data_IF_791073330783
#
_entry.id   IF_791073330783
#
_cell.length_a   1.000
_cell.length_b   1.000
_cell.length_c   1.000
_cell.angle_alpha   90.00
_cell.angle_beta   90.00
_cell.angle_gamma   90.00
#
_symmetry.space_group_name_H-M   'P 1'
#
loop_
_entity.id
_entity.type
_entity.pdbx_description
1 polymer ?
#
# COMPACT_ATOMS: atom_id res chain seq x y z
N UNK A 1 15.93 -4.71 0.04
CA UNK A 1 15.12 -3.70 1.11
C UNK A 1 14.20 -4.80 1.20
N UNK A 2 13.23 -4.51 2.38
CA UNK A 2 12.46 -5.67 2.88
C UNK A 2 11.39 -4.76 4.03
N UNK A 3 10.19 -5.10 3.41
CA UNK A 3 8.95 -4.22 3.86
C UNK A 3 8.60 -5.62 4.90
N UNK A 4 7.75 -4.89 5.92
CA UNK A 4 7.23 -5.92 6.44
C UNK A 4 5.98 -5.29 7.98
N UNK A 5 5.43 -6.07 8.89
CA UNK A 5 4.64 -5.59 9.77
C UNK A 5 4.90 -6.53 11.29
N UNK A 6 4.93 -5.21 12.47
CA UNK A 6 5.04 -5.88 13.85
C UNK A 6 3.25 -6.85 13.86
N UNK A 7 2.39 -6.34 13.07
CA UNK A 7 0.79 -7.01 13.41
C UNK A 7 0.60 -7.48 12.78
N UNK A 8 1.32 -8.51 11.74
CA UNK A 8 1.45 -10.01 11.11
C UNK A 8 2.28 -9.92 10.21
N UNK A 9 2.65 -11.14 9.79
CA UNK A 9 3.77 -11.88 9.35
C UNK A 9 3.34 -11.88 7.40
N UNK A 10 4.15 -12.07 6.62
CA UNK A 10 3.83 -12.30 5.30
C UNK A 10 3.02 -13.46 5.30
N UNK A 11 2.00 -13.39 4.64
CA UNK A 11 0.89 -14.49 4.49
C UNK A 11 0.26 -14.95 5.35
N UNK A 12 0.34 -14.33 6.54
CA UNK A 12 -0.81 -14.83 7.83
C UNK A 12 -2.09 -13.54 7.32
N UNK A 13 -3.19 -13.30 8.29
CA UNK A 13 -4.13 -12.97 8.45
C UNK A 13 -4.17 -11.60 8.68
N UNK A 14 -4.39 -10.51 8.37
CA UNK A 14 -4.28 -9.21 8.79
C UNK A 14 -5.18 -8.64 9.53
N UNK A 15 -5.11 -8.52 11.15
CA UNK A 15 -5.96 -8.21 12.50
C UNK A 15 -6.99 -7.94 11.75
N UNK A 16 -8.28 -7.87 12.29
CA UNK A 16 -9.38 -7.04 11.87
C UNK A 16 -9.72 -5.46 12.14
N UNK A 17 -8.35 -5.36 13.13
CA UNK A 17 -8.93 -3.78 13.79
C UNK A 17 -7.94 -2.99 12.53
N UNK A 18 -7.76 -3.27 11.16
CA UNK A 18 -7.21 -2.55 10.04
C UNK A 18 -7.80 -3.25 8.86
N UNK A 19 -9.07 -3.51 9.43
CA UNK A 19 -9.95 -3.81 8.09
C UNK A 19 -11.04 -3.00 8.86
N UNK A 20 -12.50 -3.16 7.54
CA UNK A 20 -13.34 -2.42 7.95
C UNK A 20 -14.47 -2.90 9.15
N UNK A 21 -14.28 -4.41 9.91
CA UNK A 21 -14.54 -5.11 10.90
C UNK A 21 -14.22 -4.48 11.95
N UNK A 22 -13.17 -3.21 12.26
CA UNK A 22 -12.32 -2.97 13.11
C UNK A 22 -12.17 -1.18 13.07
N UNK A 23 -11.59 -0.68 13.35
CA UNK A 23 -10.89 0.79 13.62
C UNK A 23 -10.66 1.12 11.70
N UNK A 24 -10.55 0.40 11.37
CA UNK A 24 -10.37 0.95 9.58
C UNK A 24 -9.14 1.87 9.50
N UNK A 25 -8.10 1.45 10.41
CA UNK A 25 -6.63 2.11 10.15
C UNK A 25 -5.77 1.36 9.72
N UNK A 26 -4.62 2.14 9.26
CA UNK A 26 -3.67 1.15 8.16
C UNK A 26 -2.70 0.97 9.43
N UNK A 27 -2.33 -0.31 9.08
CA UNK A 27 -1.66 -1.32 10.22
C UNK A 27 0.25 -0.75 9.68
N UNK A 28 1.24 -0.77 11.38
CA UNK A 28 2.12 0.07 11.25
C UNK A 28 3.18 -0.89 10.12
N UNK A 29 3.79 -0.46 9.77
CA UNK A 29 4.67 -0.88 9.21
C UNK A 29 6.68 -0.79 9.32
N UNK A 30 7.22 -1.43 8.55
CA UNK A 30 8.73 -1.22 8.82
C UNK A 30 9.78 -1.41 7.63
N UNK A 31 10.30 -0.90 7.52
CA UNK A 31 11.13 -0.66 6.20
C UNK A 31 12.88 -0.88 6.58
N UNK A 32 13.28 -1.91 5.53
CA UNK A 32 15.17 -1.99 6.00
C UNK A 32 15.46 -2.26 4.63
N UNK A 33 16.84 -1.76 4.60
CA UNK A 33 17.68 -1.94 3.84
C UNK A 33 17.35 -0.74 2.58
N UNK A 34 16.57 0.15 2.75
CA UNK A 34 16.38 1.22 1.68
C UNK A 34 17.94 0.93 0.77
N UNK A 35 17.87 1.10 -0.38
CA UNK A 35 19.56 1.76 -1.36
C UNK A 35 19.87 3.42 -1.02
N UNK A 36 20.87 3.48 -0.39
CA UNK A 36 21.63 4.55 -0.32
C UNK A 36 20.92 5.46 -1.29
N UNK A 37 21.40 5.34 -2.64
CA UNK A 37 20.56 6.29 -3.73
C UNK A 37 19.06 6.90 -4.10
N UNK A 38 18.19 6.11 -2.80
CA UNK A 38 17.05 6.19 -2.93
C UNK A 38 16.41 7.86 -2.32
N UNK A 39 15.41 8.76 -3.42
CA UNK A 39 15.36 9.84 -3.26
C UNK A 39 14.00 9.85 -2.72
N UNK A 40 13.34 8.70 -2.53
CA UNK A 40 11.79 8.83 -2.46
C UNK A 40 11.50 7.16 -2.19
N UNK A 41 10.63 7.10 -1.48
CA UNK A 41 9.70 5.80 -1.33
C UNK A 41 8.37 6.20 -2.23
N UNK A 42 7.62 5.13 -2.26
CA UNK A 42 6.39 5.02 -2.53
C UNK A 42 5.48 3.37 -2.58
N UNK A 43 4.66 3.59 -1.87
CA UNK A 43 3.57 2.44 -1.55
C UNK A 43 1.91 2.30 -1.85
N UNK A 44 2.22 1.18 -2.44
CA UNK A 44 0.66 0.82 -3.23
C UNK A 44 -0.06 -0.56 -2.36
N UNK A 45 -1.19 -0.49 -1.56
CA UNK A 45 -1.43 -1.69 -1.21
C UNK A 45 -3.03 -2.08 -2.28
N UNK A 46 -3.01 -3.16 -2.60
CA UNK A 46 -4.10 -3.68 -3.33
C UNK A 46 -4.53 -5.14 -3.35
N UNK A 47 -5.79 -4.95 -4.00
CA UNK A 47 -6.54 -6.79 -3.57
C UNK A 47 -6.79 -7.16 -5.25
N UNK A 48 -6.01 -8.41 -5.63
CA UNK A 48 -6.26 -8.54 -6.81
C UNK A 48 -7.18 -9.66 -7.08
N UNK A 49 -7.97 -9.94 -6.08
CA UNK A 49 -9.12 -11.32 -5.79
C UNK A 49 -10.37 -10.45 -5.52
N UNK A 50 -10.84 -9.46 -6.37
CA UNK A 50 -12.22 -9.14 -6.41
C UNK A 50 -13.01 -9.64 -7.26
N UNK A 51 -14.07 -10.07 -7.31
CA UNK A 51 -14.87 -10.59 -8.25
C UNK A 51 -14.83 -9.65 -9.35
N UNK A 52 -15.16 -10.19 -10.78
CA UNK A 52 -15.05 -9.82 -12.09
C UNK A 52 -16.30 -9.28 -12.39
N UNK A 53 -16.87 -9.40 -11.88
CA UNK A 53 -18.89 -8.81 -11.88
C UNK A 53 -19.04 -8.00 -11.06
N UNK A 54 -18.22 -7.70 -10.18
CA UNK A 54 -18.20 -6.20 -9.19
C UNK A 54 -17.04 -5.54 -9.88
N UNK A 55 -15.92 -5.63 -10.38
CA UNK A 55 -15.10 -4.91 -11.35
C UNK A 55 -14.25 -6.05 -12.29
N UNK A 56 -14.34 -5.27 -13.40
CA UNK A 56 -14.14 -6.04 -14.38
C UNK A 56 -12.53 -6.20 -14.51
N UNK A 57 -11.74 -5.43 -13.98
CA UNK A 57 -9.96 -5.91 -13.52
C UNK A 57 -9.27 -6.82 -12.60
N UNK A 58 -10.25 -6.68 -11.81
CA UNK A 58 -10.83 -7.78 -11.06
C UNK A 58 -9.95 -7.08 -9.49
N UNK A 59 -9.94 -6.18 -9.68
CA UNK A 59 -8.74 -5.32 -8.80
C UNK A 59 -9.34 -4.58 -7.72
N UNK A 60 -9.14 -4.09 -6.37
CA UNK A 60 -9.35 -2.87 -5.69
C UNK A 60 -8.14 -2.13 -5.38
N UNK A 61 -7.60 -0.71 -5.07
CA UNK A 61 -6.64 -0.38 -4.61
C UNK A 61 -6.98 0.40 -3.27
N UNK A 62 -6.53 -0.06 -2.11
CA UNK A 62 -6.68 0.57 -0.86
C UNK A 62 -5.99 1.71 -0.54
N UNK A 63 -4.65 1.95 -0.92
CA UNK A 63 -3.72 2.59 -0.80
C UNK A 63 -2.55 3.23 -1.47
N UNK A 64 -2.94 4.70 -1.75
CA UNK A 64 -1.51 5.15 -3.01
C UNK A 64 -1.08 5.95 -1.80
N UNK A 65 0.46 5.92 -1.46
CA UNK A 65 1.57 6.78 -1.01
C UNK A 65 2.65 6.78 -1.89
N UNK A 66 2.97 8.44 -2.06
CA UNK A 66 4.32 8.43 -2.48
C UNK A 66 5.30 9.68 -2.04
N UNK A 67 6.46 10.02 -2.87
CA UNK A 67 7.41 11.05 -1.78
C UNK A 67 7.32 11.26 -0.72
N UNK A 68 7.85 10.05 -0.32
CA UNK A 68 7.75 9.30 1.11
C UNK A 68 9.55 9.19 1.36
N UNK A 69 9.80 10.05 2.41
CA UNK A 69 11.30 9.97 2.84
C UNK A 69 11.97 8.51 2.76
N UNK A 70 13.15 8.83 1.67
CA UNK A 70 13.85 7.29 1.85
C UNK A 70 14.61 6.71 3.31
N UNK A 71 14.38 7.95 4.26
CA UNK A 71 15.20 7.53 5.14
C UNK A 71 14.43 6.94 6.24
N UNK A 72 12.86 6.94 5.87
CA UNK A 72 11.57 6.30 6.64
C UNK A 72 11.79 4.56 7.00
N UNK A 73 12.19 3.87 8.68
CA UNK A 73 12.41 3.00 8.48
C UNK A 73 11.02 2.52 9.38
N UNK A 74 10.50 3.16 9.52
CA UNK A 74 9.57 2.63 10.85
C UNK A 74 7.91 3.73 10.54
N UNK A 75 6.71 3.43 10.13
CA UNK A 75 5.77 3.75 9.89
C UNK A 75 4.42 3.15 11.11
N UNK A 76 3.91 4.00 11.83
CA UNK A 76 3.13 3.67 12.52
C UNK A 76 1.82 3.35 11.82
N UNK A 77 1.06 2.66 12.80
CA UNK A 77 -0.36 2.92 12.90
C UNK A 77 -1.25 3.94 12.43
N UNK A 78 -2.62 3.62 11.84
CA UNK A 78 -3.37 5.14 11.71
C UNK A 78 -2.39 6.68 11.11
N UNK A 79 -1.02 6.34 10.46
CA UNK A 79 -0.62 7.25 10.11
C UNK A 79 -1.18 8.17 9.33
N UNK A 80 -0.69 9.73 10.03
CA UNK A 80 -1.27 10.63 9.42
C UNK A 80 -0.71 11.70 8.09
N UNK A 81 0.33 12.12 8.62
CA UNK A 81 1.40 12.89 7.66
C UNK A 81 2.48 12.16 7.06
N UNK A 82 2.81 11.51 6.07
CA UNK A 82 3.87 10.60 5.34
C UNK A 82 3.42 10.83 3.81
N UNK A 83 4.47 11.40 3.27
CA UNK A 83 4.74 11.61 1.99
C UNK A 83 3.02 12.35 1.58
N UNK A 84 3.14 11.87 -0.14
CA UNK A 84 1.67 12.65 -0.19
C UNK A 84 0.61 10.97 -0.59
N UNK A 85 -0.60 11.76 0.03
CA UNK A 85 -1.70 10.83 -0.81
C UNK A 85 -2.22 10.38 -2.56
N UNK A 86 -2.25 9.34 -2.53
CA UNK A 86 -3.48 9.35 -3.91
C UNK A 86 -4.25 8.57 -3.71
N UNK A 87 -4.97 8.70 -4.91
CA UNK A 87 -6.27 8.69 -4.55
C UNK A 87 -6.26 6.74 -4.82
N UNK A 88 -7.32 5.96 -3.92
CA UNK A 88 -8.22 4.88 -3.83
C UNK A 88 -8.84 4.14 -4.87
N UNK A 89 -9.13 2.95 -5.12
CA UNK A 89 -10.33 2.81 -6.04
C UNK A 89 -11.63 3.29 -5.25
N UNK A 90 -11.94 3.52 -3.88
CA UNK A 90 -13.12 4.06 -3.80
C UNK A 90 -13.22 5.86 -3.80
N UNK A 91 -12.05 6.46 -4.49
CA UNK A 91 -12.36 7.59 -5.13
C UNK A 91 -11.70 8.79 -3.38
N UNK A 92 -11.32 8.01 -3.07
CA UNK A 92 -10.63 8.79 -1.57
C UNK A 92 -9.27 8.79 -1.36
N UNK A 93 -8.60 9.90 -1.06
CA UNK A 93 -7.20 9.86 -0.75
C UNK A 93 -6.91 9.33 0.41
N UNK A 94 -6.86 8.10 1.01
CA UNK A 94 -6.89 7.76 1.92
C UNK A 94 -6.38 6.01 2.13
N UNK A 95 -6.00 5.75 3.62
CA UNK A 95 -6.10 4.57 3.71
C UNK A 95 -7.61 3.49 3.47
N UNK A 96 -7.71 2.99 3.19
CA UNK A 96 -9.29 2.15 3.12
C UNK A 96 -8.79 0.47 3.25
N UNK A 97 -9.39 0.20 4.45
CA UNK A 97 -8.96 -1.28 5.05
C UNK A 97 -9.93 -2.28 4.26
N UNK A 98 -9.17 -3.90 4.16
CA UNK A 98 -10.01 -4.77 3.85
C UNK A 98 -11.76 -4.97 4.25
N UNK A 99 -12.15 -4.99 3.29
CA UNK A 99 -13.32 -5.58 3.16
C UNK A 99 -13.70 -6.44 2.16
N UNK A 100 -13.38 -8.12 2.08
CA UNK A 100 -14.16 -8.77 1.07
C UNK A 100 -14.94 -9.45 0.94
N UNK A 101 -15.98 -9.43 -0.24
CA UNK A 101 -17.57 -9.61 -0.15
C UNK A 101 -18.40 -11.11 -0.29
N UNK A 102 -16.55 -11.55 -0.58
CA UNK A 102 -16.90 -13.24 -0.33
C UNK A 102 -15.70 -14.18 -0.56
N UNK A 103 -15.64 -14.28 0.85
CA UNK A 103 -14.67 -14.97 1.16
C UNK A 103 -13.02 -14.68 1.72
N UNK A 104 -12.08 -15.34 1.41
CA UNK A 104 -10.59 -14.57 1.67
C UNK A 104 -10.23 -14.23 0.22
N UNK A 105 -9.69 -12.64 0.82
CA UNK A 105 -9.23 -11.84 -0.28
C UNK A 105 -6.98 -11.24 -0.15
N UNK A 106 -6.62 -11.65 -0.59
CA UNK A 106 -5.26 -11.24 -0.51
C UNK A 106 -4.68 -10.02 -0.74
N UNK A 107 -3.90 -9.29 0.07
CA UNK A 107 -3.54 -7.47 0.13
C UNK A 107 -2.24 -7.41 -0.14
N UNK A 108 -1.76 -6.72 -1.24
CA UNK A 108 -0.56 -6.86 -1.04
C UNK A 108 0.01 -5.49 -0.65
N UNK A 109 1.25 -4.95 0.11
CA UNK A 109 1.55 -4.23 0.13
C UNK A 109 2.82 -4.15 -0.47
N UNK A 110 3.11 -3.17 -1.55
CA UNK A 110 4.10 -3.29 -2.57
C UNK A 110 4.82 -1.87 -2.49
N UNK A 111 5.94 -1.88 -1.88
CA UNK A 111 7.00 -1.01 -1.48
C UNK A 111 8.19 -0.71 -2.63
N UNK A 112 8.30 0.82 -3.28
CA UNK A 112 9.42 1.36 -3.95
C UNK A 112 10.28 2.15 -3.76
N UNK A 113 11.38 1.70 -4.19
CA UNK A 113 12.76 2.92 -3.70
C UNK A 113 13.17 3.06 -5.28
N UNK A 114 12.84 4.85 -4.86
CA UNK A 114 12.99 5.69 -6.64
C UNK A 114 14.05 6.33 -6.12
N UNK A 115 14.92 7.17 -7.90
CA UNK A 115 16.20 7.26 -7.54
C UNK A 115 15.62 9.33 -8.07
N UNK A 116 14.51 9.31 -7.76
CA UNK A 116 13.56 10.40 -8.03
C UNK A 116 12.32 10.71 -6.87
N UNK A 117 12.22 12.15 -6.71
CA UNK A 117 11.06 12.43 -6.34
C UNK A 117 9.85 12.99 -7.61
N UNK A 118 8.65 12.46 -7.06
CA UNK A 118 7.65 12.60 -8.31
C UNK A 118 7.23 13.73 -7.90
N UNK A 119 7.05 14.37 -9.41
CA UNK A 119 6.33 15.44 -9.77
C UNK A 119 4.50 15.13 -10.04
N UNK A 120 4.12 14.12 -8.77
CA UNK A 120 2.81 14.01 -9.01
C UNK A 120 1.88 14.49 -7.84
N UNK A 121 1.12 15.50 -7.57
CA UNK A 121 0.02 16.01 -6.86
C UNK A 121 -0.61 15.46 -5.82
N UNK A 122 -0.83 15.33 -4.84
CA UNK A 122 -1.94 14.53 -4.26
C UNK A 122 -3.23 14.48 -5.06
N UNK A 123 -3.33 12.84 -4.96
CA UNK A 123 -4.61 12.39 -5.74
C UNK A 123 -4.48 11.39 -6.68
N UNK A 124 -3.16 11.12 -6.93
CA UNK A 124 -2.84 10.46 -8.08
C UNK A 124 -3.31 9.04 -7.89
N UNK A 125 -3.54 8.24 -9.55
CA UNK A 125 -3.81 7.09 -8.96
C UNK A 125 -2.90 5.90 -8.92
N UNK A 126 -2.90 5.21 -8.71
CA UNK A 126 -2.38 3.75 -9.42
C UNK A 126 -1.64 3.81 -10.93
N UNK A 127 -2.29 4.21 -11.67
CA UNK A 127 -1.94 4.07 -12.95
C UNK A 127 -0.62 4.97 -13.05
N UNK A 128 -1.22 6.43 -12.78
CA UNK A 128 -0.68 8.06 -12.32
C UNK A 128 1.06 7.43 -12.05
N UNK A 129 0.85 6.71 -10.85
CA UNK A 129 1.67 6.58 -9.74
C UNK A 129 2.96 5.76 -10.49
N UNK A 130 2.83 4.54 -11.26
CA UNK A 130 2.58 3.28 -11.65
C UNK A 130 3.87 4.16 -12.97
N UNK A 131 3.12 4.81 -13.83
CA UNK A 131 3.58 5.48 -15.24
C UNK A 131 5.11 6.49 -14.66
N UNK A 132 4.36 7.58 -13.60
CA UNK A 132 5.53 8.45 -12.81
C UNK A 132 6.63 7.43 -12.93
N UNK A 133 6.74 5.80 -12.10
CA UNK A 133 7.55 5.45 -11.57
C UNK A 133 8.63 4.71 -12.60
N UNK A 134 8.23 4.59 -13.83
CA UNK A 134 8.86 3.74 -15.14
C UNK A 134 9.97 4.57 -15.17
N UNK A 135 11.10 3.89 -15.06
CA UNK A 135 12.63 4.46 -15.01
C UNK A 135 13.49 4.48 -14.26
N UNK A 136 12.83 4.74 -12.90
CA UNK A 136 13.17 5.07 -11.57
C UNK A 136 13.24 4.16 -10.77
N UNK A 137 12.72 2.67 -10.58
CA UNK A 137 12.72 2.11 -9.74
C UNK A 137 14.55 1.34 -9.63
N UNK A 138 14.54 1.27 -7.88
CA UNK A 138 15.88 1.16 -7.73
C UNK A 138 15.67 -0.23 -6.96
N UNK A 139 14.38 -0.42 -6.36
CA UNK A 139 14.29 -1.76 -5.47
C UNK A 139 12.89 -1.58 -5.27
N UNK A 140 12.29 -2.70 -4.99
CA UNK A 140 11.05 -3.55 -4.73
C UNK A 140 10.46 -4.41 -3.43
N UNK A 141 9.38 -4.20 -2.30
CA UNK A 141 9.71 -5.26 -2.01
C UNK A 141 8.31 -5.36 -1.44
N UNK A 142 7.72 -6.86 -1.17
CA UNK A 142 6.27 -6.77 -1.32
C UNK A 142 5.72 -7.55 0.35
N UNK A 143 4.68 -7.09 0.75
CA UNK A 143 4.12 -7.84 1.98
C UNK A 143 2.80 -7.89 1.86
N UNK A 144 2.51 -9.04 1.63
CA UNK A 144 1.04 -9.99 1.44
C UNK A 144 0.01 -10.11 2.91
N UNK A 145 -0.92 -9.95 3.27
CA UNK A 145 -1.62 -10.07 4.02
C UNK A 145 -3.33 -10.68 3.49
N UNK A 146 -3.71 -11.64 4.42
CA UNK A 146 -4.77 -12.23 4.17
C UNK A 146 -6.15 -11.73 5.43
N UNK A 147 -7.73 -11.84 4.09
CA UNK A 147 -8.26 -11.43 4.96
C UNK A 147 -9.66 -11.94 4.72
N UNK A 148 -10.64 -12.82 5.63
CA UNK A 148 -11.97 -12.87 5.23
C UNK A 148 -12.97 -12.38 6.43
N UNK A 149 -13.81 -11.62 5.47
CA UNK A 149 -14.46 -11.43 6.87
C UNK A 149 -15.92 -12.27 7.29
N UNK A 150 -16.36 -13.12 6.69
CA UNK A 150 -16.85 -14.29 7.39
C UNK A 150 -16.32 -14.75 8.36
#
# INVERSE_FOLDING_TARGET
MKLSSEAFEHNESIPSKYTCLGLDISPPLSIADVPSEAKSLALIMDDPDVPKHLRADGMWVHWVLYNVDPKTHSIPESVADLGTLGKNTGGLNRYMGPCPPDGEHRYFFKLYALDTMLKLPEGATKEQLLKAMEGHILAQSELMGRFDKS
#
